data_IF_972927386071
#
_entry.id   IF_972927386071
#
_cell.length_a   1.000
_cell.length_b   1.000
_cell.length_c   1.000
_cell.angle_alpha   90.00
_cell.angle_beta   90.00
_cell.angle_gamma   90.00
#
_symmetry.space_group_name_H-M   'P 1'
#
loop_
_entity.id
_entity.type
_entity.pdbx_description
1 polymer ?
#
# COMPACT_ATOMS: atom_id res chain seq x y z
N UNK A 1 -5.83 16.56 -9.18
CA UNK A 1 -4.70 15.93 -9.42
C UNK A 1 -4.04 14.83 -8.34
N UNK A 2 -3.30 15.21 -7.75
CA UNK A 2 -2.93 14.74 -6.31
C UNK A 2 -3.87 13.41 -5.92
N UNK A 3 -4.57 13.54 -5.37
CA UNK A 3 -5.38 12.61 -4.50
C UNK A 3 -6.17 11.69 -6.14
N UNK A 4 -6.31 12.03 -7.09
CA UNK A 4 -6.88 10.94 -8.11
C UNK A 4 -5.32 10.17 -8.61
N UNK A 5 -4.65 10.92 -9.07
CA UNK A 5 -3.36 9.60 -9.75
C UNK A 5 -3.09 9.19 -8.45
N UNK A 6 -2.27 8.97 -7.50
CA UNK A 6 -1.69 8.68 -6.34
C UNK A 6 -2.59 7.34 -5.75
N UNK A 7 -3.80 7.67 -5.67
CA UNK A 7 -4.92 6.32 -5.12
C UNK A 7 -4.98 5.42 -6.41
N UNK A 8 -5.24 6.48 -7.34
CA UNK A 8 -5.32 5.20 -8.47
C UNK A 8 -4.40 4.28 -9.10
N UNK A 9 -2.87 5.07 -9.10
CA UNK A 9 -1.61 4.21 -9.26
C UNK A 9 -1.66 3.10 -8.04
N UNK A 10 -1.85 3.36 -6.34
CA UNK A 10 -1.89 2.53 -5.46
C UNK A 10 -3.31 1.27 -5.86
N UNK A 11 -4.26 1.42 -6.54
CA UNK A 11 -5.20 0.64 -6.78
C UNK A 11 -4.38 -0.26 -8.04
N UNK A 12 -3.88 0.35 -9.05
CA UNK A 12 -3.73 -0.53 -10.55
C UNK A 12 -2.20 -1.44 -9.67
N UNK A 13 -1.48 -1.04 -8.69
CA UNK A 13 -0.23 -2.11 -8.09
C UNK A 13 -1.14 -3.29 -7.36
N UNK A 14 -2.41 -2.65 -6.47
CA UNK A 14 -2.67 -3.60 -6.04
C UNK A 14 -3.60 -4.58 -6.89
N UNK A 15 -4.08 -4.70 -7.82
CA UNK A 15 -4.66 -5.42 -8.88
C UNK A 15 -3.56 -6.27 -8.96
N UNK A 16 -2.54 -6.04 -9.91
CA UNK A 16 -1.32 -6.75 -10.13
C UNK A 16 -0.95 -7.63 -9.12
N UNK A 17 -0.56 -7.19 -8.04
CA UNK A 17 0.19 -7.85 -6.45
C UNK A 17 -1.21 -8.93 -6.58
N UNK A 18 -2.39 -8.91 -6.65
CA UNK A 18 -3.39 -9.38 -6.43
C UNK A 18 -3.65 -10.94 -7.30
N UNK A 19 -3.27 -10.66 -8.74
CA UNK A 19 -2.92 -11.12 -10.35
C UNK A 19 -2.16 -11.72 -10.20
N UNK A 20 -1.21 -11.82 -9.08
CA UNK A 20 0.17 -13.12 -8.88
C UNK A 20 0.35 -13.86 -7.70
N UNK A 21 -0.58 -12.95 -6.70
CA UNK A 21 -1.14 -13.78 -4.94
C UNK A 21 -1.62 -14.12 -4.86
N UNK A 22 -2.38 -15.10 -5.94
CA UNK A 22 -4.37 -15.75 -5.90
C UNK A 22 -4.48 -16.13 -3.88
N UNK A 23 -3.57 -16.89 -3.90
CA UNK A 23 -3.88 -17.10 -2.26
C UNK A 23 -4.25 -15.54 -1.55
N UNK A 24 -3.52 -14.74 -1.43
CA UNK A 24 -4.13 -13.98 -0.77
C UNK A 24 -4.73 -13.04 -0.99
N UNK A 25 -5.58 -12.88 -2.76
CA UNK A 25 -6.84 -12.53 -2.90
C UNK A 25 -8.00 -13.25 -2.64
N UNK A 26 -7.40 -14.83 -2.54
CA UNK A 26 -9.44 -15.50 -2.28
C UNK A 26 -9.18 -15.18 -0.16
N UNK A 27 -8.15 -14.98 0.07
CA UNK A 27 -8.34 -14.74 1.60
C UNK A 27 -9.09 -13.40 1.64
N UNK A 28 -8.36 -12.60 1.13
CA UNK A 28 -9.36 -11.01 1.27
C UNK A 28 -10.77 -11.48 0.87
N UNK A 29 -10.90 -11.92 -0.46
CA UNK A 29 -12.58 -12.57 -0.73
C UNK A 29 -13.44 -13.18 0.71
N UNK A 30 -12.72 -14.16 0.77
CA UNK A 30 -12.94 -14.61 2.08
C UNK A 30 -13.77 -13.79 3.06
N UNK A 31 -12.78 -13.23 3.48
CA UNK A 31 -13.54 -11.89 4.93
C UNK A 31 -14.41 -11.29 4.30
N UNK A 32 -14.07 -10.52 2.87
CA UNK A 32 -15.27 -10.06 2.39
C UNK A 32 -16.40 -10.08 2.69
N UNK A 33 -16.58 -11.39 2.04
CA UNK A 33 -18.16 -12.04 2.21
C UNK A 33 -19.05 -12.88 3.20
N UNK A 34 -17.47 -13.10 4.31
CA UNK A 34 -17.84 -13.53 5.77
C UNK A 34 -18.60 -12.27 6.28
N UNK A 35 -18.36 -10.77 6.19
CA UNK A 35 -18.47 -9.26 6.75
C UNK A 35 -19.23 -8.93 5.80
N UNK A 36 -19.48 -8.51 4.57
CA UNK A 36 -20.31 -7.96 3.83
C UNK A 36 -20.94 -8.53 3.42
N UNK A 37 -21.14 -9.95 3.06
CA UNK A 37 -21.74 -10.62 1.94
C UNK A 37 -21.77 -10.06 0.34
N UNK A 38 -22.85 -10.61 -0.04
CA UNK A 38 -22.64 -10.59 -1.66
C UNK A 38 -23.22 -9.27 -1.48
N UNK A 39 -24.75 -8.60 -0.92
CA UNK A 39 -26.02 -8.09 -1.30
C UNK A 39 -25.76 -6.65 -1.08
N UNK A 40 -25.03 -6.28 -0.47
CA UNK A 40 -24.29 -4.92 -0.02
C UNK A 40 -22.95 -4.51 -0.62
N UNK A 41 -22.61 -3.35 -1.03
CA UNK A 41 -21.14 -2.49 -0.85
C UNK A 41 -20.34 -2.55 0.45
N UNK A 42 -19.38 -2.49 0.52
CA UNK A 42 -18.58 -2.61 1.78
C UNK A 42 -18.87 -1.04 2.20
N UNK A 43 -18.19 -0.79 3.72
CA UNK A 43 -18.44 0.48 4.09
C UNK A 43 -17.43 0.94 4.97
N UNK A 44 -17.13 1.81 5.49
CA UNK A 44 -16.28 2.29 6.50
C UNK A 44 -16.70 1.39 7.79
N UNK A 45 -17.45 1.37 8.19
CA UNK A 45 -17.88 1.05 9.20
C UNK A 45 -17.85 -0.52 9.63
N UNK A 46 -17.61 -1.63 8.10
CA UNK A 46 -16.67 -2.66 8.41
C UNK A 46 -15.23 -3.08 8.75
N UNK A 47 -14.74 -2.44 8.05
CA UNK A 47 -13.77 -1.98 8.20
C UNK A 47 -12.77 -2.66 9.89
N UNK A 48 -13.31 -2.12 10.85
CA UNK A 48 -12.88 -2.62 12.41
C UNK A 48 -12.86 -4.34 12.36
N UNK A 49 -13.78 -4.84 11.44
CA UNK A 49 -14.42 -6.21 11.01
C UNK A 49 -13.45 -7.28 10.24
N UNK A 50 -12.50 -6.55 9.13
CA UNK A 50 -11.93 -7.06 8.28
C UNK A 50 -9.97 -6.75 9.10
N UNK A 51 -9.86 -7.84 9.64
CA UNK A 51 -8.17 -6.86 9.89
C UNK A 51 -7.26 -7.79 8.62
N UNK A 52 -7.77 -8.44 7.63
CA UNK A 52 -6.86 -8.92 7.07
C UNK A 52 -6.84 -8.12 5.87
N UNK A 53 -8.01 -7.18 5.27
CA UNK A 53 -8.03 -6.53 3.90
C UNK A 53 -7.84 -4.72 4.61
N UNK A 54 -7.78 -4.73 5.96
CA UNK A 54 -6.85 -3.64 6.49
C UNK A 54 -5.06 -3.71 6.59
N UNK A 55 -4.38 -5.36 7.22
CA UNK A 55 -3.45 -5.56 6.12
C UNK A 55 -3.29 -6.14 4.98
N UNK A 56 -4.10 -6.20 4.14
CA UNK A 56 -4.05 -5.88 2.77
C UNK A 56 -3.33 -4.43 2.11
N UNK A 57 -4.18 -3.35 2.29
CA UNK A 57 -4.23 -2.46 2.33
C UNK A 57 -2.44 -1.71 2.30
N UNK A 58 -2.07 -2.14 3.87
CA UNK A 58 -0.85 -1.67 4.48
C UNK A 58 -0.10 -2.00 3.43
N UNK A 59 0.17 -3.64 3.01
CA UNK A 59 1.07 -4.35 2.56
C UNK A 59 1.07 -4.13 1.31
N UNK A 60 -0.07 -3.50 0.25
CA UNK A 60 -0.32 -2.83 -1.02
C UNK A 60 1.13 -1.51 -0.75
N UNK A 61 0.89 -0.62 0.12
CA UNK A 61 1.38 0.91 0.13
C UNK A 61 2.72 0.27 0.43
N UNK A 62 2.97 -0.65 1.34
CA UNK A 62 4.75 -0.94 1.83
C UNK A 62 5.38 -1.49 -0.09
N UNK A 63 4.69 -2.26 -0.49
CA UNK A 63 5.38 -2.79 -1.59
C UNK A 63 5.43 -2.40 -2.61
N UNK A 64 3.95 -1.04 -3.21
CA UNK A 64 3.99 -0.63 -4.04
C UNK A 64 4.93 0.98 -4.10
N UNK A 65 4.94 1.48 -3.14
CA UNK A 65 5.57 2.61 -2.20
C UNK A 65 5.54 3.47 -3.55
N UNK A 66 4.41 4.30 -3.84
CA UNK A 66 4.65 4.79 -5.37
C UNK A 66 5.37 5.91 -5.05
N UNK A 67 5.38 6.79 -3.83
CA UNK A 67 6.58 7.91 -3.50
C UNK A 67 7.91 7.23 -2.94
N UNK A 68 8.46 7.05 -3.40
CA UNK A 68 9.88 5.90 -3.16
C UNK A 68 10.50 7.02 -1.96
N UNK A 69 11.02 8.58 -2.61
CA UNK A 69 12.06 9.29 -2.04
C UNK A 69 11.38 10.55 -1.35
N UNK A 70 9.43 10.33 -0.93
CA UNK A 70 8.99 11.37 -0.20
C UNK A 70 9.25 12.57 -1.74
N UNK A 71 8.61 13.71 -1.09
CA UNK A 71 8.54 14.65 -1.11
C UNK A 71 10.13 15.71 -0.87
N UNK A 72 10.58 16.15 -1.63
CA UNK A 72 12.20 17.08 -1.50
C UNK A 72 11.37 18.15 -0.36
N UNK A 73 12.43 18.20 0.20
CA UNK A 73 12.47 19.67 1.63
C UNK A 73 14.13 20.34 1.53
N UNK A 74 13.82 21.19 2.04
CA UNK A 74 14.90 22.33 1.95
C UNK A 74 14.87 22.76 3.73
N UNK A 75 16.15 22.72 3.99
CA UNK A 75 16.59 23.14 5.52
C UNK A 75 16.77 24.89 5.51
N UNK A 76 15.21 24.81 6.65
CA UNK A 76 15.52 26.56 6.51
C UNK A 76 16.27 26.99 7.72
N UNK A 77 16.78 26.51 8.45
CA UNK A 77 18.32 26.60 9.36
C UNK A 77 19.04 25.42 9.18
N UNK A 78 20.33 25.72 10.15
CA UNK A 78 21.24 24.26 10.25
C UNK A 78 20.46 23.99 11.29
N UNK A 79 20.63 22.39 10.62
CA UNK A 79 20.74 21.38 11.52
C UNK A 79 21.43 20.01 11.52
N UNK A 80 21.29 19.73 12.90
CA UNK A 80 22.52 19.06 13.33
C UNK A 80 21.86 17.65 13.50
N UNK A 81 22.60 16.32 12.23
CA UNK A 81 21.70 15.56 12.14
C UNK A 81 23.09 13.98 12.74
N UNK A 82 22.96 13.40 13.96
CA UNK A 82 23.90 12.17 13.68
C UNK A 82 25.59 12.91 14.15
N UNK A 83 25.67 14.30 14.04
CA UNK A 83 27.06 14.49 14.50
C UNK A 83 27.54 15.74 13.33
N UNK A 84 26.72 15.16 12.05
CA UNK A 84 26.80 16.07 10.97
C UNK A 84 25.73 17.17 10.73
N UNK A 85 26.60 18.52 10.64
CA UNK A 85 25.50 19.88 10.08
C UNK A 85 25.29 20.00 8.92
N UNK A 86 24.17 20.02 8.61
CA UNK A 86 23.30 19.91 7.51
C UNK A 86 22.98 21.64 7.02
N UNK A 87 23.70 22.29 6.43
CA UNK A 87 23.36 24.10 6.37
C UNK A 87 22.15 24.30 5.84
N UNK A 88 21.65 25.21 5.92
CA UNK A 88 20.41 26.04 5.65
C UNK A 88 20.63 26.19 4.18
N UNK A 89 19.63 26.02 3.61
CA UNK A 89 19.23 26.06 1.93
C UNK A 89 19.88 24.65 1.27
N UNK A 90 20.28 23.69 1.83
CA UNK A 90 20.37 22.33 1.99
C UNK A 90 18.95 21.61 1.56
N UNK A 91 19.38 21.15 0.41
CA UNK A 91 17.94 19.84 -0.16
C UNK A 91 17.75 18.43 0.73
N UNK A 92 16.70 17.54 1.40
CA UNK A 92 16.84 16.88 2.19
C UNK A 92 15.89 15.74 1.50
N UNK A 93 16.22 14.62 1.14
CA UNK A 93 15.29 13.70 1.19
C UNK A 93 15.03 12.82 1.83
N UNK A 94 14.00 12.13 2.04
CA UNK A 94 13.95 10.99 3.44
C UNK A 94 13.37 9.84 2.24
N UNK A 95 14.03 8.97 2.12
CA UNK A 95 14.15 7.52 1.51
C UNK A 95 12.56 6.95 1.84
N UNK A 96 11.58 6.69 1.90
CA UNK A 96 10.47 6.16 2.70
C UNK A 96 10.70 4.72 1.74
N UNK A 97 11.11 4.57 0.81
CA UNK A 97 11.53 2.95 0.11
C UNK A 97 12.48 2.06 1.20
N UNK A 98 13.38 2.78 1.12
CA UNK A 98 14.70 2.10 2.06
C UNK A 98 14.45 1.62 3.44
N UNK A 99 13.82 2.46 4.22
CA UNK A 99 12.69 1.88 5.23
C UNK A 99 11.67 1.15 5.37
N UNK A 100 10.64 0.97 3.95
CA UNK A 100 10.11 -0.27 4.49
C UNK A 100 10.55 -0.97 3.66
N UNK A 101 11.57 -1.42 3.23
CA UNK A 101 12.44 -2.55 2.74
C UNK A 101 13.55 -3.39 3.51
N UNK A 102 14.55 -2.02 3.96
CA UNK A 102 15.24 -2.61 5.02
C UNK A 102 15.40 -2.34 6.32
N UNK A 103 13.96 -1.88 7.04
CA UNK A 103 13.78 -2.21 8.47
C UNK A 103 13.65 -3.73 8.26
N UNK A 104 14.50 -4.36 10.04
CA UNK A 104 14.56 -5.64 10.17
C UNK A 104 13.25 -6.19 10.72
N UNK A 105 12.07 -5.45 10.73
CA UNK A 105 10.76 -5.65 11.07
C UNK A 105 10.35 -6.23 9.84
N UNK A 106 10.24 -5.84 8.62
CA UNK A 106 9.95 -6.48 7.69
C UNK A 106 10.62 -7.30 6.93
N UNK A 107 10.79 -8.83 7.68
CA UNK A 107 11.14 -9.95 6.92
C UNK A 107 10.64 -10.39 5.43
N UNK A 108 11.32 -10.88 4.76
CA UNK A 108 11.07 -11.13 3.13
C UNK A 108 10.52 -9.96 2.66
N UNK A 109 11.33 -8.61 2.45
CA UNK A 109 10.67 -7.81 2.26
C UNK A 109 10.00 -7.83 0.23
N UNK A 110 10.36 -8.30 -0.15
CA UNK A 110 10.27 -8.71 -1.56
C UNK A 110 8.99 -9.18 -1.65
N UNK A 111 8.51 -10.28 -0.57
CA UNK A 111 7.41 -11.05 -0.52
C UNK A 111 5.91 -10.28 -0.11
N UNK A 112 5.05 -10.30 -1.07
CA UNK A 112 3.83 -9.67 -1.26
C UNK A 112 3.17 -10.38 -0.07
N UNK A 113 3.17 -10.36 1.85
CA UNK A 113 2.48 -10.67 2.49
C UNK A 113 1.76 -9.67 3.68
N UNK A 114 0.61 -10.00 3.59
CA UNK A 114 -0.70 -9.00 4.02
C UNK A 114 -0.53 -9.18 5.73
N UNK A 115 -0.23 -10.78 5.71
CA UNK A 115 0.13 -11.68 7.33
C UNK A 115 0.75 -11.15 7.95
N UNK A 116 1.80 -10.72 7.77
CA UNK A 116 2.91 -9.79 8.01
C UNK A 116 2.87 -8.93 9.32
N UNK A 117 1.46 -8.22 8.72
CA UNK A 117 0.82 -7.17 9.52
C UNK A 117 -0.17 -7.83 10.85
N UNK A 118 -0.67 -9.05 10.91
CA UNK A 118 -1.54 -9.28 11.49
C UNK A 118 -0.52 -10.16 12.81
N UNK A 119 -1.09 -10.34 14.36
CA UNK A 119 -0.38 -11.01 14.83
C UNK A 119 -1.14 -12.34 14.93
N UNK A 120 0.00 -13.63 15.98
CA UNK A 120 -0.89 -15.04 15.67
C UNK A 120 -2.55 -15.39 15.45
N UNK A 121 -3.11 -14.58 16.69
CA UNK A 121 -4.88 -14.58 16.34
C UNK A 121 -5.41 -14.08 14.99
N UNK A 122 -4.74 -14.13 14.09
CA UNK A 122 -5.11 -13.36 12.90
C UNK A 122 -5.94 -12.21 12.54
N UNK A 123 -5.81 -11.99 13.86
CA UNK A 123 -6.99 -10.44 13.98
C UNK A 123 -6.85 -8.84 14.36
N UNK A 124 -5.50 -9.07 15.25
CA UNK A 124 -4.78 -7.78 15.77
C UNK A 124 -3.79 -7.44 14.72
N UNK A 125 -3.73 -6.18 14.09
CA UNK A 125 -2.74 -5.84 13.80
C UNK A 125 -1.55 -5.40 14.71
N UNK A 126 -0.12 -5.89 14.05
CA UNK A 126 1.12 -5.35 14.85
C UNK A 126 1.26 -3.98 14.77
N UNK A 127 1.04 -3.38 15.78
CA UNK A 127 1.32 -1.90 15.75
C UNK A 127 2.76 -1.57 15.48
N UNK A 128 3.65 -2.13 15.89
CA UNK A 128 5.23 -1.75 15.18
C UNK A 128 5.17 -1.75 13.87
N UNK A 129 4.89 -2.87 13.22
CA UNK A 129 4.49 -2.71 11.62
C UNK A 129 4.09 -1.83 11.08
N UNK A 130 2.83 -1.45 11.65
CA UNK A 130 1.85 -0.34 11.06
C UNK A 130 2.43 1.12 11.38
N UNK A 131 2.81 1.26 12.03
CA UNK A 131 3.97 2.54 12.28
C UNK A 131 4.75 2.99 11.58
N UNK A 132 5.68 1.75 11.18
CA UNK A 132 6.67 1.86 9.88
C UNK A 132 6.48 1.89 9.06
N UNK A 133 5.26 1.99 8.70
CA UNK A 133 4.62 1.88 7.03
C UNK A 133 4.43 3.35 7.63
N UNK A 134 5.09 4.32 6.50
CA UNK A 134 4.65 6.04 6.24
C UNK A 134 4.37 5.86 4.77
N UNK A 135 3.83 5.24 4.37
CA UNK A 135 3.42 5.49 2.46
C UNK A 135 3.08 7.11 2.15
N UNK A 136 2.31 8.03 3.50
CA UNK A 136 1.70 9.27 3.43
C UNK A 136 3.03 10.11 4.27
N UNK A 137 3.80 9.78 4.45
CA UNK A 137 5.45 10.70 5.09
C UNK A 137 5.00 10.78 7.14
N UNK A 138 5.24 11.53 7.28
CA UNK A 138 5.51 11.87 8.88
C UNK A 138 5.39 13.29 9.37
N UNK A 139 4.91 13.95 9.89
CA UNK A 139 5.38 15.10 11.26
C UNK A 139 4.40 16.45 10.18
N UNK A 140 4.71 17.57 10.05
CA UNK A 140 4.29 18.42 10.06
C UNK A 140 3.85 18.48 8.00
N UNK A 141 4.42 18.50 7.38
CA UNK A 141 4.41 17.74 5.73
C UNK A 141 3.85 16.60 5.49
N UNK A 142 3.00 16.04 6.49
CA UNK A 142 2.44 15.08 5.89
C UNK A 142 1.43 14.87 5.21
N UNK A 143 1.12 13.93 4.54
CA UNK A 143 0.07 13.94 2.83
C UNK A 143 -1.45 14.61 3.80
N UNK A 144 -2.03 15.61 3.41
CA UNK A 144 -3.27 16.15 3.75
C UNK A 144 -3.76 15.33 3.43
N UNK A 145 -4.22 14.31 2.17
CA UNK A 145 -5.14 13.77 1.75
C UNK A 145 -5.09 12.67 2.81
N UNK A 146 -4.17 12.34 3.52
CA UNK A 146 -4.24 10.54 3.58
C UNK A 146 -5.57 9.94 4.29
N UNK A 147 -6.43 10.90 5.05
CA UNK A 147 -7.96 10.32 5.38
C UNK A 147 -8.47 10.06 4.15
N UNK A 148 -8.72 10.34 3.39
CA UNK A 148 -9.72 10.44 2.11
C UNK A 148 -9.06 9.25 1.42
N UNK A 149 -7.61 9.42 1.08
CA UNK A 149 -6.70 7.84 0.69
C UNK A 149 -7.03 6.85 1.04
N UNK A 150 -7.13 6.69 2.38
CA UNK A 150 -7.48 5.30 3.21
C UNK A 150 -8.96 4.73 2.79
N UNK A 151 -9.82 5.77 2.90
CA UNK A 151 -11.25 5.42 2.65
C UNK A 151 -11.38 4.75 1.41
N UNK A 152 -10.35 5.53 0.30
CA UNK A 152 -10.59 5.39 -1.10
C UNK A 152 -9.61 3.45 -0.97
N UNK A 153 -8.88 3.75 -1.13
CA UNK A 153 -8.09 2.39 -0.52
C UNK A 153 -8.85 1.18 -0.32
N UNK A 154 -9.56 1.01 0.72
CA UNK A 154 -10.27 0.66 1.65
C UNK A 154 -11.29 -0.28 0.63
N UNK A 155 -12.14 0.62 0.62
CA UNK A 155 -13.12 0.61 -0.38
C UNK A 155 -13.28 0.46 -1.74
N UNK A 156 -12.07 0.70 -2.32
CA UNK A 156 -12.15 0.07 -3.47
C UNK A 156 -11.36 -1.12 -3.97
N UNK A 157 -10.46 -1.43 -2.95
CA UNK A 157 -10.19 -2.72 -2.58
C UNK A 157 -10.78 -3.72 -2.51
N UNK A 158 -11.79 -3.47 -1.04
CA UNK A 158 -12.59 -4.54 -0.70
C UNK A 158 -14.21 -4.76 -1.90
N UNK A 159 -14.47 -3.76 -2.59
CA UNK A 159 -15.67 -3.73 -3.60
C UNK A 159 -15.21 -4.10 -4.66
N UNK A 160 -13.90 -4.27 -5.20
CA UNK A 160 -13.51 -4.97 -6.50
C UNK A 160 -13.33 -6.21 -6.38
N UNK A 161 -12.66 -6.75 -5.04
CA UNK A 161 -12.02 -7.79 -4.86
C UNK A 161 -13.85 -8.93 -3.85
N UNK A 162 -15.17 -8.35 -3.79
CA UNK A 162 -16.14 -8.47 -3.32
C UNK A 162 -16.64 -9.14 -5.21
N UNK A 163 -16.69 -8.25 -6.13
CA UNK A 163 -17.27 -9.09 -7.08
C UNK A 163 -16.36 -9.07 -8.52
N UNK A 164 -14.87 -9.08 -8.47
CA UNK A 164 -13.58 -9.64 -9.54
C UNK A 164 -13.01 -10.46 -8.59
N UNK A 165 -12.77 -11.84 -9.69
CA UNK A 165 -11.29 -12.48 -9.22
C UNK A 165 -10.61 -12.06 -10.39
N UNK A 166 -9.19 -11.28 -10.05
CA UNK A 166 -8.10 -10.86 -10.88
C UNK A 166 -7.04 -11.87 -11.17
N UNK A 167 -6.79 -11.91 -12.70
CA UNK A 167 -5.52 -12.59 -12.95
C UNK A 167 -4.34 -12.15 -13.77
N UNK A 168 -3.69 -12.79 -13.83
CA UNK A 168 -3.06 -13.16 -15.65
C UNK A 168 -3.54 -13.13 -16.69
N UNK A 169 -3.43 -12.41 -17.96
CA UNK A 169 -4.33 -13.44 -18.92
C UNK A 169 -3.46 -14.68 -19.86
N UNK A 170 -4.48 -15.37 -20.08
CA UNK A 170 -3.77 -16.46 -20.64
C UNK A 170 -2.84 -16.87 -21.25
N UNK A 171 -1.07 -17.41 -20.89
CA UNK A 171 0.17 -16.83 -21.78
C UNK A 171 0.92 -16.03 -20.63
N UNK A 172 -0.14 -14.90 -20.35
CA UNK A 172 1.07 -13.88 -20.46
C UNK A 172 1.73 -13.67 -18.38
N UNK A 173 2.43 -13.14 -18.56
CA UNK A 173 3.05 -12.83 -17.21
C UNK A 173 3.27 -11.66 -16.50
N UNK A 174 2.99 -11.41 -15.56
CA UNK A 174 2.42 -9.98 -15.04
C UNK A 174 3.85 -9.58 -14.18
N UNK A 175 4.16 -8.52 -14.82
CA UNK A 175 5.47 -7.75 -14.67
C UNK A 175 5.10 -6.76 -13.18
N UNK A 176 6.25 -7.05 -12.30
CA UNK A 176 6.08 -6.13 -11.41
C UNK A 176 7.24 -5.72 -10.99
N UNK A 177 8.05 -5.12 -11.80
CA UNK A 177 9.30 -4.07 -12.03
C UNK A 177 9.05 -3.15 -11.67
N UNK A 178 9.84 -2.12 -11.02
CA UNK A 178 9.28 -1.04 -10.83
C UNK A 178 10.46 0.15 -11.09
N UNK A 179 10.50 0.65 -12.85
CA UNK A 179 11.41 1.56 -12.75
C UNK A 179 11.37 3.01 -12.36
N UNK A 180 12.66 3.59 -11.88
CA UNK A 180 12.69 4.63 -11.17
C UNK A 180 11.91 5.59 -12.26
N UNK A 181 10.79 6.42 -11.28
CA UNK A 181 10.07 7.77 -11.49
C UNK A 181 9.63 8.34 -10.64
N UNK A 182 9.45 9.69 -10.75
CA UNK A 182 8.44 10.22 -9.43
C UNK A 182 7.88 9.73 -9.26
N UNK A 183 6.03 9.79 -9.88
CA UNK A 183 5.35 8.38 -8.85
C UNK A 183 5.72 6.63 -10.04
N UNK A 184 5.73 6.17 -8.89
CA UNK A 184 5.55 5.01 -9.60
C UNK A 184 4.60 3.84 -10.04
N UNK A 185 4.28 4.33 -10.93
CA UNK A 185 3.48 3.72 -12.12
C UNK A 185 3.44 2.43 -12.48
N UNK A 186 3.07 1.20 -12.26
CA UNK A 186 3.30 -0.08 -12.69
C UNK A 186 2.91 -0.23 -14.59
N UNK A 187 3.73 -0.49 -15.04
CA UNK A 187 4.00 -0.72 -16.57
C UNK A 187 2.83 -1.12 -17.02
N UNK A 188 2.07 -0.87 -18.43
CA UNK A 188 1.33 -1.08 -18.88
C UNK A 188 1.05 -2.61 -19.24
N UNK A 189 -0.25 -3.14 -18.38
CA UNK A 189 -0.28 -4.52 -19.37
C UNK A 189 -1.74 -5.06 -18.87
N UNK A 190 -2.16 -6.26 -19.50
CA UNK A 190 -3.65 -6.91 -19.21
C UNK A 190 -3.46 -7.28 -17.86
N UNK A 191 -5.09 -7.40 -17.29
CA UNK A 191 -5.25 -7.89 -16.37
C UNK A 191 -6.17 -9.07 -16.74
N UNK A 192 -6.94 -10.24 -16.60
CA UNK A 192 -8.25 -10.77 -17.01
C UNK A 192 -9.19 -10.63 -15.43
N UNK A 193 -10.26 -10.23 -15.69
CA UNK A 193 -11.42 -9.50 -14.46
C UNK A 193 -12.79 -10.86 -14.95
N UNK A 194 -12.42 -11.89 -13.56
CA UNK A 194 -13.83 -12.70 -13.64
C UNK A 194 -14.60 -12.25 -12.67
N UNK A 195 -15.92 -11.69 -13.45
CA UNK A 195 -16.92 -11.63 -12.08
C UNK A 195 -17.26 -13.17 -11.63
N UNK A 196 -17.63 -12.85 -9.65
CA UNK A 196 -17.62 -14.07 -9.36
C UNK A 196 -19.08 -13.74 -8.24
#
# INVERSE_FOLDING_TARGET
>A
VAGMETTTTTLRWAMLLFAVNQEAQEKLRREILEVVGKDRLPQMSDQPKMPYARACVLEIQRRANILQTNVQRVAVKDVEIRGQTIPTGTWVNGDIHFLMENDPLFENPDEFRPERYLQEDGKTLKRDLVERTIPFSIGKRACAGEGIARVELFLGLTATFQHFKISACEGEQIDLDRPPSAILVPKEQKVRLQKV
#
